data_IF_911276835404
#
_entry.id   IF_911276835404
#
_cell.length_a   1.000
_cell.length_b   1.000
_cell.length_c   1.000
_cell.angle_alpha   90.00
_cell.angle_beta   90.00
_cell.angle_gamma   90.00
#
_symmetry.space_group_name_H-M   'P 1'
#
loop_
_entity.id
_entity.type
_entity.pdbx_description
1 polymer ?
#
# COMPACT_ATOMS: atom_id res chain seq x y z
N UNK A 1 19.03 -1.24 -0.23
CA UNK A 1 19.98 -0.91 -0.76
C UNK A 1 21.53 -1.38 -0.45
N UNK A 2 22.95 -1.58 -0.55
CA UNK A 2 23.39 -2.62 0.27
C UNK A 2 23.86 -2.03 1.36
N UNK A 3 23.56 -0.21 1.20
CA UNK A 3 24.05 0.44 2.39
C UNK A 3 22.89 0.65 3.04
N UNK A 4 21.67 -0.03 2.99
CA UNK A 4 20.56 0.31 4.06
C UNK A 4 20.07 1.43 3.64
N UNK A 5 20.22 2.33 3.13
CA UNK A 5 19.34 3.02 2.16
C UNK A 5 17.96 2.47 1.29
N UNK A 6 17.13 3.35 1.08
CA UNK A 6 15.87 2.76 0.66
C UNK A 6 15.54 3.71 -0.60
N UNK A 7 14.88 3.33 -1.52
CA UNK A 7 13.85 4.36 -2.90
C UNK A 7 13.02 4.73 -2.55
N UNK A 8 12.36 5.39 -2.78
CA UNK A 8 11.08 6.75 -2.17
C UNK A 8 10.93 6.85 -4.08
N UNK A 9 9.29 6.41 -4.25
CA UNK A 9 8.58 6.80 -5.04
C UNK A 9 7.42 8.27 -4.75
N UNK A 10 7.53 9.35 -5.20
CA UNK A 10 6.45 10.17 -4.78
C UNK A 10 6.31 11.42 -5.94
N UNK A 11 4.89 12.08 -5.99
CA UNK A 11 4.96 13.05 -6.70
C UNK A 11 5.56 14.66 -6.12
N UNK A 12 6.35 15.07 -7.51
CA UNK A 12 7.17 16.52 -6.83
C UNK A 12 7.23 17.60 -8.11
N UNK A 13 6.83 18.67 -7.43
CA UNK A 13 6.15 19.78 -8.13
C UNK A 13 7.94 20.28 -8.75
N UNK A 14 9.06 20.06 -8.45
CA UNK A 14 10.48 19.96 -8.42
C UNK A 14 10.74 19.04 -10.22
N UNK A 15 10.03 18.30 -10.27
CA UNK A 15 10.18 16.83 -11.10
C UNK A 15 9.13 16.64 -12.48
N UNK A 16 8.27 17.26 -12.26
CA UNK A 16 6.83 17.79 -12.92
C UNK A 16 6.53 15.90 -13.06
N UNK A 17 6.18 15.05 -12.17
CA UNK A 17 6.14 13.42 -12.19
C UNK A 17 6.36 12.97 -11.24
N UNK A 18 6.88 12.01 -11.04
CA UNK A 18 6.97 10.91 -9.72
C UNK A 18 8.62 11.32 -9.41
N UNK A 19 9.50 11.99 -8.57
CA UNK A 19 10.89 11.90 -8.00
C UNK A 19 10.89 10.68 -7.68
N UNK A 20 12.23 10.52 -7.73
CA UNK A 20 13.06 8.91 -7.60
C UNK A 20 13.89 9.77 -6.55
N UNK A 21 13.81 9.29 -5.19
CA UNK A 21 14.89 9.76 -3.73
C UNK A 21 15.43 8.39 -3.27
N UNK A 22 16.88 8.68 -3.30
CA UNK A 22 17.44 7.60 -2.29
C UNK A 22 16.90 8.69 -0.47
N UNK A 23 16.35 7.32 0.06
CA UNK A 23 16.65 8.10 1.42
C UNK A 23 17.13 7.39 2.74
N UNK A 24 18.11 7.63 3.39
CA UNK A 24 18.73 7.04 4.53
C UNK A 24 17.71 6.31 5.53
N UNK A 25 18.09 5.92 6.56
CA UNK A 25 17.50 5.06 7.67
C UNK A 25 17.01 6.39 8.63
N UNK A 26 18.28 7.08 8.54
CA UNK A 26 17.50 8.50 9.60
C UNK A 26 17.06 9.58 8.94
N UNK A 27 16.13 8.91 7.53
CA UNK A 27 15.10 10.39 6.87
C UNK A 27 15.56 11.37 6.09
N UNK A 28 17.09 11.10 5.77
CA UNK A 28 17.77 12.20 5.21
C UNK A 28 17.68 11.47 3.05
N UNK A 29 16.98 12.42 2.33
CA UNK A 29 16.53 12.12 1.31
C UNK A 29 17.37 12.88 0.29
N UNK A 30 17.70 12.42 -0.83
CA UNK A 30 18.41 12.92 -1.88
C UNK A 30 17.47 12.78 -3.65
N UNK A 31 16.59 13.50 -3.81
CA UNK A 31 16.39 13.25 -4.86
C UNK A 31 17.14 12.88 -6.29
N UNK A 32 16.97 12.06 -6.92
CA UNK A 32 18.25 11.23 -7.84
C UNK A 32 18.02 10.94 -9.29
N UNK A 33 16.56 11.12 -9.52
CA UNK A 33 16.12 11.00 -11.10
C UNK A 33 14.64 11.52 -10.77
N UNK A 34 13.98 11.47 -12.08
CA UNK A 34 12.11 11.24 -11.88
C UNK A 34 12.16 10.49 -13.24
N UNK A 35 10.72 9.60 -13.27
CA UNK A 35 9.99 8.83 -13.95
C UNK A 35 8.71 9.65 -14.06
N UNK A 36 8.46 10.30 -15.40
CA UNK A 36 7.46 10.63 -15.56
C UNK A 36 6.06 9.75 -16.08
N UNK A 37 4.73 10.38 -15.65
CA UNK A 37 3.61 9.69 -16.00
C UNK A 37 3.47 8.01 -14.79
N UNK A 38 4.15 8.33 -13.97
CA UNK A 38 3.91 6.91 -13.43
C UNK A 38 4.05 7.40 -11.92
N UNK A 39 2.63 7.97 -11.65
CA UNK A 39 1.81 8.30 -10.17
C UNK A 39 1.88 6.58 -9.25
N UNK A 40 1.38 7.21 -7.88
CA UNK A 40 1.20 6.26 -7.23
C UNK A 40 2.21 4.71 -7.34
N UNK A 41 3.37 4.35 -7.92
CA UNK A 41 4.67 3.91 -8.10
C UNK A 41 4.73 2.70 -6.96
N UNK A 42 4.42 1.23 -7.53
CA UNK A 42 4.91 0.51 -6.50
C UNK A 42 5.71 -0.48 -7.31
N UNK A 43 7.57 -0.62 -6.49
CA UNK A 43 8.41 -1.68 -7.29
C UNK A 43 8.15 -3.02 -6.33
N UNK A 44 8.45 -3.60 -7.10
CA UNK A 44 7.64 -5.04 -7.16
C UNK A 44 9.24 -6.21 -7.42
N UNK A 45 9.94 -6.97 -6.78
CA UNK A 45 11.11 -7.88 -7.20
C UNK A 45 10.09 -9.17 -7.52
N UNK A 46 10.56 -9.49 -8.51
CA UNK A 46 9.35 -10.64 -8.50
C UNK A 46 10.82 -11.96 -8.61
N UNK A 47 9.57 -13.12 -8.73
CA UNK A 47 10.49 -14.27 -8.36
C UNK A 47 11.79 -14.53 -9.09
N UNK A 48 11.66 -14.58 -9.91
CA UNK A 48 13.12 -14.61 -10.63
C UNK A 48 14.08 -12.64 -10.80
N UNK A 49 14.06 -12.35 -10.31
CA UNK A 49 14.81 -11.19 -9.08
C UNK A 49 14.31 -10.14 -10.17
N UNK A 50 14.15 -10.04 -11.30
CA UNK A 50 13.58 -9.18 -12.43
C UNK A 50 12.71 -8.03 -11.19
N UNK A 51 12.78 -6.43 -11.56
CA UNK A 51 11.64 -5.56 -11.06
C UNK A 51 10.72 -5.21 -11.72
N UNK A 52 9.48 -5.21 -11.56
CA UNK A 52 8.42 -4.38 -11.96
C UNK A 52 7.60 -2.82 -11.40
N UNK A 53 7.66 -2.62 -12.23
CA UNK A 53 6.72 -1.11 -11.17
C UNK A 53 5.19 -1.34 -11.83
N UNK A 54 4.08 -1.26 -10.51
CA UNK A 54 2.81 -0.94 -10.93
C UNK A 54 2.39 0.71 -10.83
N UNK A 55 1.97 1.27 -11.48
CA UNK A 55 1.17 2.43 -11.22
C UNK A 55 0.34 2.65 -12.21
N UNK A 56 -0.38 4.52 -11.46
CA UNK A 56 -1.02 5.45 -12.63
C UNK A 56 -0.83 6.16 -13.41
N UNK A 57 -1.12 5.45 -14.87
CA UNK A 57 -0.90 6.67 -15.99
C UNK A 57 -2.73 6.93 -16.55
N UNK A 58 -2.13 8.22 -17.55
CA UNK A 58 -3.55 8.24 -17.69
C UNK A 58 -3.86 7.77 -19.51
N UNK A 59 -4.54 7.45 -19.67
CA UNK A 59 -5.33 6.78 -20.94
C UNK A 59 -5.01 7.76 -22.05
N UNK A 60 -4.26 8.31 -23.08
CA UNK A 60 -4.36 9.32 -24.31
C UNK A 60 -5.74 8.89 -25.03
N UNK A 61 -6.24 7.99 -25.25
CA UNK A 61 -7.64 7.20 -25.56
C UNK A 61 -9.20 7.51 -25.10
N UNK A 62 -8.53 6.89 -23.76
CA UNK A 62 -9.98 6.87 -22.94
C UNK A 62 -10.53 8.08 -22.61
N UNK A 63 -9.31 9.14 -22.32
CA UNK A 63 -9.19 9.98 -20.88
C UNK A 63 -9.08 9.60 -19.52
N UNK A 64 -8.79 8.16 -19.46
CA UNK A 64 -9.14 8.13 -17.98
C UNK A 64 -7.88 7.37 -17.65
N UNK A 65 -7.88 7.47 -16.18
CA UNK A 65 -6.67 7.09 -15.60
C UNK A 65 -6.82 5.59 -15.28
N UNK A 66 -5.43 4.66 -15.52
CA UNK A 66 -5.76 3.55 -15.42
C UNK A 66 -4.61 2.73 -14.91
N UNK A 67 -4.56 1.64 -14.53
CA UNK A 67 -2.89 1.11 -14.11
C UNK A 67 -2.23 0.19 -14.97
N UNK A 68 -1.22 0.85 -15.23
CA UNK A 68 -0.10 -0.19 -16.24
C UNK A 68 1.13 -0.31 -15.51
N UNK A 69 1.41 -1.19 -15.94
CA UNK A 69 3.36 -2.00 -15.18
C UNK A 69 3.79 -2.30 -16.55
N UNK A 70 5.34 -1.84 -16.06
CA UNK A 70 6.62 -1.90 -16.88
C UNK A 70 7.56 -2.95 -16.63
N UNK A 71 8.16 -3.52 -16.67
CA UNK A 71 9.72 -3.76 -16.20
C UNK A 71 10.36 -2.42 -15.76
N UNK A 72 11.32 -2.62 -14.83
CA UNK A 72 12.09 -1.22 -13.94
C UNK A 72 13.72 -1.73 -13.76
N UNK A 73 14.06 -0.26 -14.37
CA UNK A 73 15.71 -1.19 -14.25
C UNK A 73 15.80 -1.54 -13.02
N UNK A 74 16.91 -2.05 -12.81
CA UNK A 74 17.79 -2.57 -11.11
C UNK A 74 17.92 -1.19 -10.51
N UNK A 75 18.37 -0.23 -10.52
CA UNK A 75 18.73 1.40 -10.08
C UNK A 75 17.47 1.93 -9.76
N UNK A 76 16.00 1.28 -10.30
CA UNK A 76 14.83 1.84 -10.22
C UNK A 76 14.47 3.51 -10.76
N UNK A 77 15.60 3.66 -11.90
CA UNK A 77 15.43 4.84 -12.16
C UNK A 77 14.57 4.56 -13.81
N UNK A 78 14.40 4.18 -14.66
CA UNK A 78 13.53 3.83 -15.85
C UNK A 78 12.76 2.80 -16.09
N UNK A 79 11.72 2.94 -16.23
CA UNK A 79 10.96 1.99 -16.91
C UNK A 79 10.58 1.60 -18.39
N UNK A 80 10.73 -0.16 -18.62
CA UNK A 80 10.46 0.02 -19.99
C UNK A 80 9.17 -0.33 -20.84
N UNK A 81 8.55 -1.24 -21.61
CA UNK A 81 7.15 -0.78 -22.29
C UNK A 81 6.10 -1.07 -21.07
N UNK A 82 5.10 -0.01 -21.45
CA UNK A 82 4.09 0.15 -20.59
C UNK A 82 2.68 -0.95 -21.38
N UNK A 83 2.04 -1.95 -20.01
CA UNK A 83 1.08 -2.18 -20.57
C UNK A 83 0.42 -1.91 -19.69
N UNK A 84 -0.98 -1.76 -20.17
CA UNK A 84 -2.61 -1.74 -19.07
C UNK A 84 -2.77 -2.97 -18.97
N UNK A 85 -3.32 -2.60 -17.72
CA UNK A 85 -4.17 -4.15 -17.12
C UNK A 85 -5.26 -4.10 -17.02
N UNK A 86 -5.98 -3.30 -17.99
CA UNK A 86 -7.46 -3.07 -17.95
C UNK A 86 -8.07 -2.59 -16.83
N UNK A 87 -7.39 -2.38 -15.86
CA UNK A 87 -8.25 -1.50 -14.92
C UNK A 87 -7.79 -0.04 -14.85
N UNK A 88 -9.20 0.66 -15.29
CA UNK A 88 -9.71 1.77 -15.50
C UNK A 88 -10.84 2.59 -14.32
N UNK A 89 -10.34 3.93 -14.07
CA UNK A 89 -11.60 4.63 -13.24
C UNK A 89 -12.08 4.78 -13.77
N UNK A 90 -12.83 4.50 -15.15
CA UNK A 90 -13.69 4.73 -16.12
C UNK A 90 -14.86 5.92 -15.40
N UNK A 91 -13.54 7.16 -15.30
CA UNK A 91 -14.06 8.97 -14.78
C UNK A 91 -14.72 8.53 -13.58
N UNK A 92 -14.37 7.79 -12.55
CA UNK A 92 -14.68 7.52 -11.51
C UNK A 92 -13.75 9.11 -10.43
N UNK A 93 -13.70 9.34 -9.91
CA UNK A 93 -12.53 10.74 -9.10
C UNK A 93 -11.74 10.01 -7.91
N UNK A 94 -12.31 9.35 -6.88
CA UNK A 94 -11.54 8.97 -6.23
C UNK A 94 -11.57 7.59 -6.55
N UNK A 95 -10.16 7.22 -7.36
CA UNK A 95 -9.78 6.46 -7.95
C UNK A 95 -8.61 6.35 -7.55
N UNK A 96 -7.22 5.30 -7.65
CA UNK A 96 -6.39 4.92 -8.33
C UNK A 96 -5.10 5.16 -6.97
N UNK A 97 -4.78 4.68 -6.04
CA UNK A 97 -3.49 4.32 -5.61
C UNK A 97 -3.26 2.87 -5.56
N UNK A 98 -2.81 2.18 -6.39
CA UNK A 98 -2.16 0.86 -6.22
C UNK A 98 -0.83 0.67 -5.45
N UNK A 99 -1.32 -0.38 -4.55
CA UNK A 99 -0.19 -1.17 -3.90
C UNK A 99 -0.12 -2.42 -4.70
N UNK A 100 1.03 -2.57 -4.97
CA UNK A 100 1.72 -4.28 -5.40
C UNK A 100 2.50 -5.29 -4.60
N UNK A 101 2.03 -6.07 -4.21
CA UNK A 101 2.85 -7.26 -3.34
C UNK A 101 3.08 -8.79 -4.24
N UNK A 102 4.56 -9.46 -3.78
CA UNK A 102 4.58 -10.45 -4.62
C UNK A 102 4.05 -11.60 -3.28
N UNK A 103 2.88 -11.94 -4.13
CA UNK A 103 2.39 -13.26 -3.26
C UNK A 103 3.64 -14.64 -3.02
N UNK A 104 3.23 -15.49 -1.43
CA UNK A 104 3.78 -16.49 -2.10
C UNK A 104 4.13 -17.60 -2.54
N UNK A 105 3.49 -17.73 -3.38
CA UNK A 105 3.29 -18.30 -4.81
C UNK A 105 3.72 -18.22 -6.33
N UNK A 106 4.14 -17.02 -6.20
CA UNK A 106 4.81 -15.90 -6.85
C UNK A 106 4.38 -15.03 -7.87
N UNK A 107 2.91 -14.88 -7.59
CA UNK A 107 2.09 -14.16 -8.33
C UNK A 107 2.07 -12.58 -8.05
N UNK A 108 1.79 -11.47 -8.24
CA UNK A 108 0.97 -10.56 -7.74
C UNK A 108 -0.04 -10.16 -7.50
N UNK A 109 -0.34 -9.78 -6.35
CA UNK A 109 -1.76 -9.22 -5.69
C UNK A 109 -1.14 -7.58 -5.73
N UNK A 110 -2.07 -6.80 -6.57
CA UNK A 110 -2.89 -4.98 -6.37
C UNK A 110 -3.73 -4.86 -6.00
N UNK A 111 -3.75 -4.14 -5.46
CA UNK A 111 -4.62 -3.22 -4.33
C UNK A 111 -4.83 -2.08 -5.11
N UNK A 112 -6.28 -1.47 -4.45
CA UNK A 112 -6.42 0.01 -5.25
C UNK A 112 -7.88 0.50 -4.76
N UNK A 113 -7.94 1.71 -4.53
CA UNK A 113 -8.80 2.38 -4.35
C UNK A 113 -10.46 2.58 -5.42
N UNK A 114 -11.21 2.30 -5.24
CA UNK A 114 -12.74 2.72 -5.74
C UNK A 114 -13.54 3.21 -4.72
N UNK A 115 -14.42 4.57 -5.60
CA UNK A 115 -16.04 4.61 -5.57
C UNK A 115 -16.86 3.79 -4.60
N UNK A 116 -17.24 3.92 -3.63
CA UNK A 116 -18.18 3.31 -3.25
C UNK A 116 -19.81 3.06 -4.11
N UNK A 117 -19.67 1.38 -4.26
CA UNK A 117 -20.80 1.18 -5.16
C UNK A 117 -22.21 2.19 -4.82
N UNK A 118 -22.39 2.36 -3.34
CA UNK A 118 -23.63 3.22 -2.57
C UNK A 118 -23.20 4.60 -2.73
N UNK A 119 -22.19 4.79 -3.50
CA UNK A 119 -21.97 6.56 -3.60
C UNK A 119 -21.74 7.36 -2.24
N UNK A 120 -21.64 8.66 -2.48
CA UNK A 120 -21.26 9.04 -0.74
C UNK A 120 -19.75 9.80 -0.39
N UNK A 121 -19.97 10.74 0.06
CA UNK A 121 -18.31 11.13 0.63
C UNK A 121 -17.71 10.60 1.74
N UNK A 122 -16.62 9.93 1.29
CA UNK A 122 -15.86 9.62 1.98
C UNK A 122 -16.19 7.80 2.55
N UNK A 123 -16.67 7.65 1.75
CA UNK A 123 -17.23 6.02 1.50
C UNK A 123 -16.35 4.87 0.53
N UNK A 124 -15.13 5.31 0.37
CA UNK A 124 -14.23 4.52 -0.68
C UNK A 124 -14.08 3.02 0.21
N UNK A 125 -13.62 2.37 -0.95
CA UNK A 125 -13.41 1.04 -0.71
C UNK A 125 -12.04 0.68 -1.45
N UNK A 126 -11.93 -0.31 -0.88
CA UNK A 126 -9.99 -1.17 -1.23
C UNK A 126 -10.96 -2.54 -1.66
N UNK A 127 -10.70 -2.81 -3.09
CA UNK A 127 -10.38 -3.60 -4.12
C UNK A 127 -8.74 -4.62 -4.28
N UNK A 128 -8.79 -5.51 -5.08
CA UNK A 128 -7.86 -6.06 -5.32
C UNK A 128 -7.94 -7.10 -6.66
N UNK A 129 -7.01 -7.54 -7.04
CA UNK A 129 -6.36 -8.26 -8.19
C UNK A 129 -4.82 -8.79 -8.16
N UNK A 130 -5.50 -9.90 -8.13
CA UNK A 130 -4.54 -11.43 -8.18
C UNK A 130 -3.83 -11.27 -9.99
N UNK A 131 -2.55 -11.89 -10.15
CA UNK A 131 -2.17 -11.85 -11.64
C UNK A 131 -2.59 -13.65 -11.96
N UNK A 132 -2.43 -14.04 -13.05
CA UNK A 132 -2.92 -15.36 -13.78
C UNK A 132 -1.82 -16.03 -13.07
N UNK A 133 -0.14 -15.55 -13.31
CA UNK A 133 1.15 -16.19 -13.69
C UNK A 133 1.99 -15.20 -12.73
N UNK A 134 3.29 -15.60 -12.37
CA UNK A 134 4.53 -14.83 -11.81
C UNK A 134 4.89 -13.76 -13.10
N UNK A 135 4.43 -13.78 -13.74
CA UNK A 135 4.83 -12.67 -14.55
C UNK A 135 4.02 -11.82 -14.13
N UNK A 136 2.83 -11.28 -14.08
CA UNK A 136 2.54 -10.29 -12.86
C UNK A 136 2.40 -9.17 -13.95
N UNK A 137 1.78 -9.99 -15.31
CA UNK A 137 1.22 -8.78 -16.11
C UNK A 137 -0.03 -8.89 -16.82
N UNK A 138 -0.89 -9.95 -16.33
CA UNK A 138 -2.39 -10.33 -16.39
C UNK A 138 -2.91 -10.52 -15.54
N UNK A 139 -4.54 -10.24 -14.96
CA UNK A 139 -4.61 -10.09 -13.96
C UNK A 139 -6.14 -10.41 -13.28
N UNK A 140 -6.80 -10.81 -13.11
CA UNK A 140 -8.25 -11.18 -12.42
C UNK A 140 -8.49 -10.72 -11.23
N UNK A 141 -9.65 -10.05 -11.17
CA UNK A 141 -10.50 -9.18 -9.95
C UNK A 141 -10.69 -10.01 -8.66
N UNK A 142 -10.06 -9.80 -7.44
CA UNK A 142 -10.36 -10.69 -6.31
C UNK A 142 -11.67 -10.41 -6.64
N UNK A 143 -12.49 -11.83 -5.11
CA UNK A 143 -13.81 -11.35 -5.17
C UNK A 143 -14.53 -10.59 -4.03
N UNK A 144 -15.19 -9.64 -4.10
CA UNK A 144 -15.71 -8.83 -3.12
C UNK A 144 -14.49 -7.57 -2.74
N UNK A 145 -14.89 -7.09 -1.80
CA UNK A 145 -14.13 -5.69 -1.00
C UNK A 145 -12.61 -5.99 -0.06
N UNK A 146 -11.69 -5.98 0.38
CA UNK A 146 -10.45 -5.75 1.48
C UNK A 146 -10.89 -4.98 2.46
N UNK A 147 -11.34 -3.68 2.00
CA UNK A 147 -11.64 -2.98 3.29
C UNK A 147 -12.73 -1.87 2.58
N UNK A 148 -13.90 -0.87 3.66
CA UNK A 148 -14.51 -0.34 3.44
C UNK A 148 -14.97 1.08 4.39
N UNK A 149 -15.50 2.16 3.93
CA UNK A 149 -15.72 2.87 4.96
C UNK A 149 -14.84 3.68 4.85
N UNK A 150 -14.49 4.39 3.77
CA UNK A 150 -13.51 5.84 3.28
C UNK A 150 -12.07 5.49 4.10
N UNK A 151 -11.68 4.24 3.69
CA UNK A 151 -9.55 4.38 3.92
C UNK A 151 -9.56 4.52 1.94
N UNK A 152 -7.87 4.53 2.11
CA UNK A 152 -7.72 5.32 0.85
C UNK A 152 -5.99 4.93 1.23
N UNK A 153 -4.98 4.76 0.14
CA UNK A 153 -3.56 4.99 0.46
C UNK A 153 -3.16 3.46 0.94
N UNK A 154 -3.45 2.59 0.79
CA UNK A 154 -3.33 1.05 1.30
C UNK A 154 -1.85 0.72 1.06
N UNK A 155 -1.65 0.34 1.44
CA UNK A 155 -0.30 -0.14 1.48
C UNK A 155 0.17 -1.28 2.22
N UNK A 156 0.12 -2.63 1.81
CA UNK A 156 0.37 -3.75 2.51
C UNK A 156 2.35 -4.11 3.13
N UNK A 157 2.45 -3.75 4.47
CA UNK A 157 3.97 -4.06 4.75
C UNK A 157 3.96 -5.13 4.83
N UNK A 158 3.47 -6.39 4.59
CA UNK A 158 3.89 -8.24 4.65
C UNK A 158 2.60 -9.15 4.33
N UNK A 159 3.20 -9.39 3.49
CA UNK A 159 2.41 -10.02 2.81
C UNK A 159 2.61 -12.01 2.60
N UNK A 160 2.64 -12.53 4.04
CA UNK A 160 2.76 -13.68 4.97
C UNK A 160 1.85 -14.45 4.67
N UNK A 161 1.72 -15.80 4.59
CA UNK A 161 0.34 -16.92 5.31
C UNK A 161 -0.44 -16.59 6.59
N UNK A 162 -1.47 -15.85 6.73
CA UNK A 162 -1.70 -15.75 8.10
C UNK A 162 -1.00 -14.64 9.05
N UNK A 163 -0.27 -13.99 8.30
CA UNK A 163 0.48 -12.50 9.00
C UNK A 163 0.54 -11.69 8.48
N UNK A 164 -0.56 -11.44 7.67
CA UNK A 164 -0.55 -10.23 6.70
C UNK A 164 -0.79 -8.86 7.86
N UNK A 165 -0.24 -7.44 7.30
CA UNK A 165 -0.26 -5.85 7.59
C UNK A 165 -0.35 -5.05 6.76
N UNK A 166 -1.08 -4.24 6.93
CA UNK A 166 -1.25 -3.14 5.73
C UNK A 166 -1.33 -1.76 7.02
N UNK A 167 -1.39 -0.63 6.25
CA UNK A 167 -1.24 0.43 6.66
C UNK A 167 -1.81 1.17 5.47
N UNK A 168 -2.76 2.25 6.14
CA UNK A 168 -3.48 3.03 5.18
C UNK A 168 -3.80 4.21 6.20
N UNK A 169 -4.75 5.28 4.86
CA UNK A 169 -5.17 6.69 5.41
C UNK A 169 -6.67 6.59 5.74
N UNK A 170 -7.30 7.54 6.28
CA UNK A 170 -8.78 7.91 6.43
C UNK A 170 -8.75 8.48 5.04
N UNK A 171 -10.05 8.41 4.28
CA UNK A 171 -10.65 9.21 3.48
C UNK A 171 -9.99 10.91 3.73
N UNK A 172 -9.82 11.85 2.63
CA UNK A 172 -9.56 13.05 2.94
C UNK A 172 -10.81 13.39 2.56
N UNK A 173 -11.72 13.27 2.27
CA UNK A 173 -13.61 13.80 1.53
C UNK A 173 -13.92 14.12 2.83
N UNK A 174 -13.37 13.28 4.42
CA UNK A 174 -14.36 13.70 6.04
C UNK A 174 -13.91 14.91 5.95
N UNK A 175 -14.60 16.17 5.86
CA UNK A 175 -14.23 17.21 5.86
C UNK A 175 -14.07 17.79 7.84
N UNK A 176 -14.59 17.01 8.74
CA UNK A 176 -15.06 16.97 9.77
C UNK A 176 -13.32 16.44 10.50
N UNK A 177 -12.86 15.92 9.86
CA UNK A 177 -11.91 14.54 10.94
C UNK A 177 -10.47 14.62 9.71
N UNK A 178 -9.64 14.98 10.83
CA UNK A 178 -8.07 14.56 10.05
C UNK A 178 -7.83 13.72 9.20
N UNK A 179 -7.36 13.02 7.75
CA UNK A 179 -6.84 11.88 7.81
C UNK A 179 -5.83 11.68 8.58
N UNK A 180 -5.81 10.46 8.85
CA UNK A 180 -5.52 9.51 9.61
C UNK A 180 -4.25 8.16 9.86
N UNK A 181 -3.54 7.63 10.09
CA UNK A 181 -2.81 6.51 9.81
C UNK A 181 -3.49 5.03 10.37
N UNK A 182 -3.89 4.61 10.18
CA UNK A 182 -4.60 3.12 10.57
C UNK A 182 -3.85 1.47 10.18
N UNK A 183 -3.99 0.71 10.69
CA UNK A 183 -3.40 -0.64 10.39
C UNK A 183 -4.39 -1.49 10.25
N UNK A 184 -4.26 -2.45 9.51
CA UNK A 184 -5.23 -3.53 9.32
C UNK A 184 -4.44 -4.68 8.99
N UNK A 185 -5.08 -5.55 9.73
CA UNK A 185 -3.82 -7.88 9.43
C UNK A 185 -5.26 -8.24 8.54
N UNK A 186 -4.30 -9.15 7.95
CA UNK A 186 -5.36 -10.17 7.15
C UNK A 186 -4.57 -11.38 7.74
N UNK A 187 -5.26 -12.82 7.44
CA UNK A 187 -4.97 -13.99 7.57
C UNK A 187 -4.50 -14.44 5.90
N UNK A 188 -5.10 -13.78 4.88
CA UNK A 188 -5.04 -14.07 3.53
C UNK A 188 -4.80 -13.07 2.44
N UNK A 189 -5.06 -11.84 2.91
CA UNK A 189 -4.70 -10.82 2.11
C UNK A 189 -5.86 -10.14 1.74
N UNK A 190 -7.06 -10.66 1.42
CA UNK A 190 -8.12 -10.71 1.32
C UNK A 190 -9.53 -10.14 2.56
N UNK A 191 -9.58 -10.90 3.09
CA UNK A 191 -10.26 -10.05 4.12
C UNK A 191 -9.36 -9.64 5.75
N UNK A 192 -9.63 -8.17 6.03
CA UNK A 192 -8.74 -7.18 6.51
C UNK A 192 -9.87 -6.77 7.75
N UNK A 193 -9.04 -7.07 8.86
CA UNK A 193 -9.44 -6.58 10.10
C UNK A 193 -8.63 -5.26 10.15
N UNK A 194 -9.22 -4.05 10.41
CA UNK A 194 -8.81 -2.81 10.11
C UNK A 194 -8.48 -2.42 12.29
N UNK A 195 -7.77 -1.65 12.52
CA UNK A 195 -7.55 -1.38 14.21
C UNK A 195 -8.57 -0.17 13.78
N UNK A 196 -9.58 0.58 14.52
CA UNK A 196 -10.51 2.28 14.12
C UNK A 196 -9.45 2.69 15.09
N UNK A 197 -8.24 2.43 16.05
CA UNK A 197 -7.13 3.52 16.72
C UNK A 197 -6.43 3.85 16.12
N UNK A 198 -6.41 4.96 15.65
CA UNK A 198 -5.17 6.39 15.19
C UNK A 198 -3.96 5.69 15.70
N UNK A 199 -3.12 6.06 14.29
CA UNK A 199 -1.75 5.62 14.95
C UNK A 199 -1.23 6.99 14.97
N UNK A 200 -1.82 8.41 14.40
CA UNK A 200 -1.85 9.27 14.47
C UNK A 200 -2.44 10.21 14.78
N UNK A 201 -2.05 11.81 15.60
CA UNK A 201 -2.59 12.89 15.99
C UNK A 201 -3.91 13.37 15.14
N UNK A 202 -4.62 14.03 15.69
CA UNK A 202 -5.69 14.55 14.91
C UNK A 202 -5.61 16.33 14.84
N UNK A 203 -4.04 16.90 14.71
CA UNK A 203 -3.78 17.98 14.52
C UNK A 203 -3.95 18.57 13.03
N UNK A 204 -3.42 17.49 12.25
CA UNK A 204 -3.01 17.70 10.93
C UNK A 204 -3.22 16.03 10.06
N UNK A 205 -3.17 16.25 8.79
CA UNK A 205 -3.80 15.42 7.81
C UNK A 205 -2.73 14.52 7.50
N UNK A 206 -2.70 13.07 7.80
CA UNK A 206 -1.25 12.39 7.83
C UNK A 206 -1.89 11.44 6.72
N UNK A 207 -1.29 10.84 5.39
CA UNK A 207 -1.36 10.13 4.02
C UNK A 207 -0.43 9.64 3.18
N UNK A 208 -0.72 8.98 2.49
CA UNK A 208 0.10 8.64 1.23
C UNK A 208 1.33 7.85 2.37
N UNK A 209 0.86 6.26 3.37
CA UNK A 209 2.13 6.12 3.89
C UNK A 209 2.86 4.87 2.83
N UNK A 210 4.27 4.90 3.34
CA UNK A 210 5.18 3.90 2.78
C UNK A 210 5.75 3.13 3.78
N UNK A 211 6.16 1.89 3.90
CA UNK A 211 6.58 1.63 5.08
C UNK A 211 7.59 0.30 4.40
N UNK A 212 9.12 0.85 4.90
CA UNK A 212 9.89 -0.22 4.93
C UNK A 212 10.24 -1.09 5.93
N UNK A 213 10.55 -2.71 5.70
CA UNK A 213 11.14 -3.42 6.93
C UNK A 213 12.19 -2.96 7.11
N UNK A 214 12.44 -2.94 8.81
CA UNK A 214 13.93 -2.32 9.57
C UNK A 214 13.84 -3.45 10.26
N UNK A 215 13.24 -4.92 10.66
CA UNK A 215 13.30 -6.18 11.58
C UNK A 215 11.64 -7.24 11.15
N UNK A 216 11.79 -7.80 12.09
CA UNK A 216 10.69 -8.53 11.85
C UNK A 216 9.41 -7.81 12.40
N UNK A 217 9.25 -7.33 13.33
CA UNK A 217 7.83 -6.62 13.64
C UNK A 217 8.40 -5.24 13.96
N UNK A 218 9.33 -4.50 12.53
CA UNK A 218 9.69 -3.28 13.01
C UNK A 218 9.48 -2.58 11.60
N UNK A 219 8.78 -1.32 11.35
CA UNK A 219 8.55 -0.92 9.80
C UNK A 219 9.51 0.44 10.22
N UNK A 220 10.04 1.20 9.10
CA UNK A 220 9.95 2.71 9.00
C UNK A 220 8.68 2.73 7.93
N UNK A 221 8.14 4.21 8.57
CA UNK A 221 7.72 4.08 8.06
C UNK A 221 7.44 5.71 7.79
N UNK A 222 7.85 5.97 5.97
CA UNK A 222 7.49 6.94 5.60
C UNK A 222 5.71 8.18 5.30
N UNK A 223 5.22 9.21 5.67
CA UNK A 223 4.23 9.13 5.07
C UNK A 223 4.20 10.83 5.02
N UNK A 224 3.37 11.16 4.02
CA UNK A 224 2.55 12.79 3.89
C UNK A 224 2.29 13.34 5.13
N UNK A 225 2.55 14.46 5.60
CA UNK A 225 1.89 15.55 6.66
C UNK A 225 1.51 16.57 6.06
N UNK A 226 0.27 17.25 6.09
CA UNK A 226 -0.27 18.44 5.67
C UNK A 226 -1.62 18.76 6.65
N UNK A 227 -2.22 20.54 6.36
CA UNK A 227 -3.03 20.71 6.97
C UNK A 227 -4.86 19.95 6.67
N UNK A 228 -5.53 20.35 7.74
CA UNK A 228 -6.71 19.18 7.24
C UNK A 228 -7.84 20.64 6.13
N UNK A 229 -7.47 20.45 5.25
CA UNK A 229 -8.14 21.33 4.35
C UNK A 229 -7.88 20.32 2.90
N UNK A 230 -9.31 21.05 2.05
CA UNK A 230 -8.95 20.04 1.17
C UNK A 230 -8.51 21.00 -0.33
N UNK A 231 -7.78 20.27 -1.51
CA UNK A 231 -7.16 20.90 -2.55
C UNK A 231 -5.78 21.11 -2.74
N UNK A 232 -5.31 21.85 -3.51
CA UNK A 232 -3.87 22.21 -3.11
C UNK A 232 -2.89 22.63 -1.89
N UNK A 233 -2.28 21.99 -1.28
CA UNK A 233 -1.75 22.20 0.27
C UNK A 233 -0.38 21.98 -0.01
N UNK A 234 0.34 22.77 0.63
CA UNK A 234 1.99 22.04 1.33
C UNK A 234 1.83 20.72 1.84
N UNK A 235 2.58 20.06 1.00
CA UNK A 235 2.87 18.37 1.92
C UNK A 235 4.25 18.51 2.46
N UNK A 236 4.58 17.79 3.57
CA UNK A 236 5.68 17.44 4.06
C UNK A 236 6.14 16.35 4.27
N UNK A 237 7.29 15.50 3.61
CA UNK A 237 7.12 14.03 3.71
C UNK A 237 8.25 13.76 5.64
N UNK A 238 6.73 12.97 5.96
CA UNK A 238 7.77 12.93 7.76
C UNK A 238 7.75 11.22 7.99
N UNK A 239 8.69 10.97 8.64
CA UNK A 239 8.95 9.76 9.02
C UNK A 239 8.10 8.95 10.59
N UNK A 240 8.19 7.65 11.08
CA UNK A 240 7.96 7.10 12.15
C UNK A 240 8.54 5.82 11.71
N UNK A 241 8.41 5.27 13.30
CA UNK A 241 9.09 3.54 13.08
C UNK A 241 7.67 3.14 13.81
N UNK A 242 7.01 2.27 12.78
CA UNK A 242 5.63 1.18 13.34
C UNK A 242 6.31 0.33 14.05
N UNK A 243 6.02 0.06 15.31
CA UNK A 243 6.27 -1.28 16.02
C UNK A 243 4.86 -2.28 16.13
N UNK A 244 5.28 -3.41 15.89
CA UNK A 244 3.78 -4.72 15.76
C UNK A 244 4.03 -4.99 17.14
N UNK A 245 3.01 -5.56 17.84
CA UNK A 245 2.99 -6.41 19.20
C UNK A 245 2.77 -7.29 18.07
N UNK A 246 4.03 -8.67 19.32
CA UNK A 246 4.06 -10.36 18.94
C UNK A 246 2.59 -10.94 18.57
N UNK A 247 2.43 -11.66 17.99
CA UNK A 247 0.71 -12.41 17.65
C UNK A 247 0.72 -12.56 19.37
N UNK A 248 -0.77 -12.49 19.56
CA UNK A 248 -1.12 -13.33 20.45
C UNK A 248 -1.27 -14.72 19.99
N UNK A 249 -0.13 -15.59 19.75
CA UNK A 249 -0.06 -16.99 19.34
C UNK A 249 0.11 -17.40 20.68
N UNK A 250 -0.93 -17.28 21.36
CA UNK A 250 -1.22 -18.67 22.63
C UNK A 250 -1.57 -19.65 21.90
N UNK A 251 -1.35 -20.61 21.61
CA UNK A 251 -2.06 -21.70 21.47
C UNK A 251 -3.08 -22.36 22.07
N UNK A 252 -4.34 -22.66 21.52
CA UNK A 252 -5.34 -23.06 22.79
C UNK A 252 -4.79 -24.51 23.58
N UNK A 253 -3.79 -23.86 24.77
CA UNK A 253 -3.65 -25.63 25.87
C UNK A 253 -4.59 -26.20 25.68
N UNK A 254 -4.75 -27.17 25.19
CA UNK A 254 -5.54 -28.28 25.23
C UNK A 254 -5.97 -29.00 26.97
N UNK A 255 -6.78 -28.41 27.37
CA UNK A 255 -6.75 -29.10 28.52
C UNK A 255 -6.82 -30.40 28.37
N UNK A 256 -5.65 -31.08 29.13
CA UNK A 256 -5.59 -32.45 29.78
C UNK A 256 -5.91 -32.76 30.23
N UNK A 257 -7.75 -33.36 30.22
CA UNK A 257 -8.46 -33.95 31.30
C UNK A 257 -7.81 -35.56 32.19
N UNK A 258 -7.61 -34.50 33.40
CA UNK A 258 -7.15 -35.44 34.50
C UNK A 258 -7.93 -36.72 34.87
N UNK A 259 -7.12 -38.03 34.38
CA UNK A 259 -7.93 -39.16 35.25
C UNK A 259 -8.15 -39.21 36.34
N UNK A 260 -8.82 -39.10 36.87
CA UNK A 260 -8.58 -39.69 38.36
C UNK A 260 -8.69 -41.11 38.48
N UNK A 261 -7.75 -42.33 38.76
CA UNK A 261 -7.45 -43.01 39.88
C UNK A 261 -8.07 -43.36 40.59
N UNK A 262 -9.07 -44.05 40.85
CA UNK A 262 -9.31 -44.81 42.09
C UNK A 262 -8.50 -45.54 42.78
N UNK A 263 -8.41 -45.53 43.90
CA UNK A 263 -7.81 -46.18 44.55
C UNK A 263 -8.76 -47.32 45.76
N UNK A 264 -8.33 -48.09 45.73
CA UNK A 264 -9.14 -49.38 46.53
C UNK A 264 -9.61 -48.97 48.18
#
# INVERSE_FOLDING_TARGET
MEDGSVRLYFPSPQTRGTAVATCTLAGNCSIVGSIERAADLTDVVLTDGSRRAYFVDFDPNTKFKGIYTAPLSADGLTLGDRVSLGISSEGAMAWGVPDAVLLPDGRVRIYWVEPSPQGGMATENIVSATSTDATGTVFVRDTGTRTTGGLVDFEVLRAEPGNWLAIMSTSPEDMKNPQRLLVGTSDDGLTWRVNPKSLTSRKMSYLDPTGIPTGDDRFLVYYAKAPNVLGDREYVLEQATLRVGAKANTPCKTKKKKKKKKKC
#
